data_IF_870496710302
#
_entry.id   IF_870496710302
#
_cell.length_a   1.000
_cell.length_b   1.000
_cell.length_c   1.000
_cell.angle_alpha   90.00
_cell.angle_beta   90.00
_cell.angle_gamma   90.00
#
_symmetry.space_group_name_H-M   'P 1'
#
loop_
_entity.id
_entity.type
_entity.pdbx_description
1 polymer ?
#
# COMPACT_ATOMS: atom_id res chain seq x y z
N UNK A 1 -7.45 -24.88 -11.33
CA UNK A 1 -7.34 -24.31 -10.06
C UNK A 1 -8.34 -24.48 -9.32
N UNK A 2 -7.95 -24.72 -8.18
CA UNK A 2 -8.64 -25.08 -6.74
C UNK A 2 -9.15 -23.79 -5.97
N UNK A 3 -10.00 -23.29 -5.94
CA UNK A 3 -10.50 -22.55 -4.32
C UNK A 3 -11.57 -22.29 -4.20
N UNK A 4 -11.86 -22.70 -3.00
CA UNK A 4 -12.87 -23.39 -1.45
C UNK A 4 -13.62 -24.61 -2.08
N UNK A 5 -13.16 -25.17 -2.41
CA UNK A 5 -13.67 -26.54 -2.76
C UNK A 5 -14.64 -26.46 -4.38
N UNK A 6 -14.22 -25.34 -5.08
CA UNK A 6 -14.47 -25.65 -6.38
C UNK A 6 -13.25 -25.59 -7.29
N UNK A 7 -13.23 -26.37 -8.14
CA UNK A 7 -12.28 -26.77 -9.45
C UNK A 7 -12.74 -25.86 -10.44
N UNK A 8 -11.96 -25.05 -10.87
CA UNK A 8 -12.09 -24.38 -12.31
C UNK A 8 -11.32 -24.42 -12.94
N UNK A 9 -11.60 -24.99 -14.38
CA UNK A 9 -10.67 -24.93 -15.16
C UNK A 9 -11.35 -24.38 -16.53
N UNK A 10 -10.19 -23.98 -17.30
CA UNK A 10 -10.13 -23.33 -18.22
C UNK A 10 -10.65 -23.88 -19.40
N UNK A 11 -11.07 -23.70 -20.55
CA UNK A 11 -12.22 -23.98 -21.76
C UNK A 11 -10.79 -24.87 -22.28
N UNK A 12 -9.46 -24.21 -22.20
CA UNK A 12 -8.40 -24.69 -23.06
C UNK A 12 -6.95 -24.30 -22.17
N UNK A 13 -6.26 -24.89 -21.92
CA UNK A 13 -4.89 -24.50 -21.36
C UNK A 13 -4.36 -23.17 -22.08
N UNK A 14 -4.53 -23.00 -23.18
CA UNK A 14 -3.79 -21.93 -23.45
C UNK A 14 -4.57 -20.40 -23.33
N UNK A 15 -5.69 -20.59 -22.36
CA UNK A 15 -6.58 -19.45 -22.31
C UNK A 15 -6.35 -18.94 -20.74
N UNK A 16 -5.75 -19.87 -20.06
CA UNK A 16 -4.78 -19.45 -18.67
C UNK A 16 -3.63 -18.55 -19.05
N UNK A 17 -3.86 -17.06 -18.51
CA UNK A 17 -2.47 -16.10 -18.36
C UNK A 17 -1.67 -16.80 -17.38
N UNK A 18 -0.62 -16.74 -17.98
CA UNK A 18 0.61 -17.68 -16.66
C UNK A 18 0.49 -16.53 -15.55
N UNK A 19 0.16 -15.39 -14.98
CA UNK A 19 0.11 -14.77 -14.12
C UNK A 19 -1.28 -15.35 -12.98
N UNK A 20 -2.56 -15.84 -13.63
CA UNK A 20 -3.59 -16.47 -13.03
C UNK A 20 -3.18 -17.79 -12.37
N UNK A 21 -2.17 -18.24 -12.50
CA UNK A 21 -1.65 -19.18 -11.70
C UNK A 21 -0.39 -18.98 -9.97
N UNK A 22 0.01 -17.42 -11.05
CA UNK A 22 0.86 -16.86 -9.91
C UNK A 22 0.03 -16.05 -8.73
N UNK A 23 -0.71 -15.79 -8.79
CA UNK A 23 -1.90 -15.12 -7.95
C UNK A 23 -2.49 -16.18 -6.87
N UNK A 24 -2.30 -17.30 -6.85
CA UNK A 24 -2.73 -18.34 -5.59
C UNK A 24 -1.33 -18.38 -4.68
N UNK A 25 -0.45 -18.40 -5.42
CA UNK A 25 0.61 -18.39 -4.90
C UNK A 25 1.32 -17.30 -3.91
N UNK A 26 0.94 -16.25 -4.60
CA UNK A 26 0.96 -15.19 -4.22
C UNK A 26 0.18 -14.83 -3.05
N UNK A 27 -1.05 -15.03 -2.70
CA UNK A 27 -2.07 -14.81 -1.84
C UNK A 27 -1.72 -15.79 -0.54
N UNK A 28 -1.41 -16.88 -0.95
CA UNK A 28 -0.38 -17.93 0.01
C UNK A 28 0.69 -17.66 0.62
N UNK A 29 1.36 -16.94 -0.10
CA UNK A 29 2.84 -16.86 -0.03
C UNK A 29 3.29 -16.28 1.79
N UNK A 30 4.32 -16.83 2.43
CA UNK A 30 4.87 -16.99 3.47
C UNK A 30 5.59 -15.90 3.79
N UNK A 31 5.82 -15.03 3.23
CA UNK A 31 6.51 -13.91 2.94
C UNK A 31 5.57 -12.64 2.43
N UNK A 32 4.28 -13.08 2.95
CA UNK A 32 3.65 -11.74 2.44
C UNK A 32 3.21 -11.20 4.08
N UNK A 33 3.38 -9.74 3.58
CA UNK A 33 3.22 -9.05 5.07
C UNK A 33 1.85 -9.11 5.44
N UNK A 34 1.58 -9.53 6.37
CA UNK A 34 -0.29 -9.83 7.24
C UNK A 34 -0.50 -8.99 8.20
N UNK A 35 0.54 -8.03 8.81
CA UNK A 35 0.35 -7.26 9.76
C UNK A 35 1.40 -6.36 9.70
N UNK A 36 0.63 -5.08 10.11
CA UNK A 36 1.25 -3.64 10.39
C UNK A 36 2.90 -3.77 11.08
N UNK A 37 3.50 -3.07 10.53
CA UNK A 37 5.22 -3.68 10.93
C UNK A 37 5.77 -2.10 11.18
N UNK A 38 6.41 -2.02 12.52
CA UNK A 38 7.14 -0.81 12.78
C UNK A 38 8.86 -1.02 12.51
N UNK A 39 9.48 -0.12 11.91
CA UNK A 39 10.67 -0.26 12.36
C UNK A 39 11.25 -0.74 13.59
N UNK A 40 12.03 -1.35 14.08
CA UNK A 40 12.60 -1.32 15.38
C UNK A 40 13.33 -0.35 16.16
N UNK A 41 13.87 0.45 15.07
CA UNK A 41 14.91 1.93 15.22
C UNK A 41 14.49 3.05 14.93
N UNK A 42 12.63 3.04 14.37
CA UNK A 42 12.33 4.23 14.46
C UNK A 42 11.22 4.93 15.51
N UNK A 43 11.46 5.82 15.65
CA UNK A 43 9.82 6.45 16.90
C UNK A 43 9.21 7.49 16.03
N UNK A 44 8.12 7.91 16.24
CA UNK A 44 7.82 9.39 16.13
C UNK A 44 7.90 10.18 16.91
N UNK A 45 7.97 9.91 18.15
CA UNK A 45 8.98 11.05 18.85
C UNK A 45 10.34 11.24 19.60
N UNK A 46 10.59 10.34 18.87
CA UNK A 46 12.49 9.90 19.04
C UNK A 46 13.21 9.82 18.17
N UNK A 47 14.35 8.78 17.84
CA UNK A 47 14.89 8.94 17.01
C UNK A 47 14.48 8.51 15.42
N UNK A 48 14.63 8.98 13.77
CA UNK A 48 13.82 8.10 12.98
C UNK A 48 14.96 7.49 11.78
N UNK A 49 16.13 7.74 12.32
CA UNK A 49 16.87 6.93 11.86
C UNK A 49 16.67 6.71 9.96
N UNK A 50 16.39 7.64 9.30
CA UNK A 50 16.00 7.55 8.52
C UNK A 50 17.42 6.98 7.16
N UNK A 51 18.74 7.03 7.92
CA UNK A 51 19.78 6.68 6.77
C UNK A 51 19.59 5.11 7.63
N UNK A 52 18.98 4.04 8.42
CA UNK A 52 18.83 2.71 8.08
C UNK A 52 17.67 2.38 7.35
N UNK A 53 16.76 3.10 6.13
CA UNK A 53 15.77 2.13 5.32
C UNK A 53 16.07 1.35 4.57
N UNK A 54 15.72 0.34 4.38
CA UNK A 54 16.06 -0.67 3.93
C UNK A 54 16.48 -1.73 4.80
N UNK A 55 17.54 -1.43 5.21
CA UNK A 55 18.25 -2.15 6.84
C UNK A 55 18.04 -2.92 8.25
N UNK A 56 17.26 -1.83 8.10
CA UNK A 56 16.37 -2.24 9.96
C UNK A 56 15.67 -3.23 9.47
N UNK A 57 15.51 -4.25 11.14
CA UNK A 57 14.83 -5.38 11.34
C UNK A 57 13.26 -4.27 11.43
N UNK A 58 12.46 -5.00 11.21
CA UNK A 58 10.81 -4.87 11.64
C UNK A 58 10.11 -5.49 12.84
N UNK A 59 9.32 -4.64 13.66
CA UNK A 59 8.36 -5.90 14.82
C UNK A 59 7.34 -5.46 14.25
N UNK A 60 6.45 -6.23 14.77
CA UNK A 60 4.88 -6.25 14.46
C UNK A 60 4.43 -5.14 15.42
N UNK A 61 3.26 -4.46 15.42
CA UNK A 61 2.76 -3.56 16.13
C UNK A 61 1.26 -3.67 15.77
N UNK A 62 0.30 -3.41 16.51
CA UNK A 62 -1.45 -3.50 16.43
C UNK A 62 -1.66 -2.27 15.29
N UNK A 63 -2.96 -2.40 15.20
CA UNK A 63 -3.73 -1.92 13.83
C UNK A 63 -3.77 -0.23 14.63
N UNK A 64 -4.28 -0.38 15.98
CA UNK A 64 -4.29 0.67 16.54
C UNK A 64 -2.78 1.59 16.78
N UNK A 65 -1.81 1.07 16.68
CA UNK A 65 -0.36 1.63 17.03
C UNK A 65 -0.70 2.63 15.66
N UNK A 66 -0.45 1.51 14.93
CA UNK A 66 -0.16 1.68 13.64
C UNK A 66 -1.08 2.98 12.64
N UNK A 67 -2.24 2.93 13.17
CA UNK A 67 -3.11 4.33 12.81
C UNK A 67 -3.06 5.58 13.53
N UNK A 68 -2.81 5.36 14.67
CA UNK A 68 -1.90 6.53 15.69
C UNK A 68 -0.77 7.34 15.54
N UNK A 69 0.18 6.38 14.80
CA UNK A 69 1.59 6.63 14.46
C UNK A 69 1.02 7.54 13.04
N UNK A 70 0.76 7.47 12.24
CA UNK A 70 -0.09 7.76 10.58
C UNK A 70 -0.59 8.71 10.84
N UNK A 71 -1.85 8.81 11.89
CA UNK A 71 -2.44 9.62 12.16
C UNK A 71 -1.75 11.55 12.46
N UNK A 72 -0.70 10.81 13.75
CA UNK A 72 0.12 11.89 14.40
C UNK A 72 1.08 12.59 13.59
N UNK A 73 2.17 11.29 12.90
CA UNK A 73 2.93 11.94 11.56
C UNK A 73 2.25 13.17 10.66
N UNK A 74 0.95 12.81 10.45
CA UNK A 74 0.19 13.30 9.42
C UNK A 74 -0.25 14.97 9.93
N UNK A 75 -0.45 14.84 10.97
CA UNK A 75 -0.67 16.05 12.26
C UNK A 75 0.55 16.89 11.93
N UNK A 76 1.62 16.58 12.35
CA UNK A 76 3.22 16.88 12.39
C UNK A 76 3.58 17.68 11.35
N UNK A 77 3.40 16.65 9.74
CA UNK A 77 3.57 17.04 8.68
C UNK A 77 2.83 18.45 8.07
N UNK A 78 2.18 18.14 8.64
CA UNK A 78 0.89 19.65 8.03
C UNK A 78 1.17 20.80 9.03
N UNK A 79 1.20 20.48 10.29
CA UNK A 79 1.61 21.55 11.00
C UNK A 79 2.84 22.63 11.09
N UNK A 80 3.92 21.60 10.33
CA UNK A 80 5.05 21.94 10.18
C UNK A 80 5.56 22.67 8.89
N UNK A 81 5.03 22.33 7.78
CA UNK A 81 5.39 22.27 6.86
C UNK A 81 4.03 22.88 5.11
N UNK A 82 2.73 22.87 6.23
CA UNK A 82 2.02 22.70 5.43
C UNK A 82 1.37 21.42 4.61
N UNK A 83 -0.11 21.62 4.50
CA UNK A 83 -1.15 20.26 3.58
C UNK A 83 -0.66 20.12 2.33
N UNK A 84 0.45 20.96 1.76
CA UNK A 84 1.02 20.95 0.27
C UNK A 84 2.46 19.74 0.53
N UNK A 85 2.51 19.75 1.90
CA UNK A 85 4.04 18.82 2.17
C UNK A 85 3.27 17.25 1.96
N UNK A 86 2.32 17.28 2.11
CA UNK A 86 1.69 14.94 1.54
C UNK A 86 1.08 15.34 0.12
N UNK A 87 2.07 13.88 -0.38
CA UNK A 87 2.11 13.58 -1.36
C UNK A 87 0.96 12.09 -1.50
N UNK A 88 -0.21 12.11 -2.15
CA UNK A 88 -0.81 10.62 -1.94
C UNK A 88 -0.34 10.40 -3.76
N UNK A 89 0.52 8.82 -3.52
CA UNK A 89 0.22 8.76 -4.86
C UNK A 89 -0.59 7.00 -5.02
N UNK A 90 -1.24 7.30 -6.02
CA UNK A 90 -2.58 6.35 -6.03
C UNK A 90 -2.73 6.09 -7.91
N UNK A 91 -3.84 5.44 -8.18
CA UNK A 91 -3.74 4.86 -9.73
C UNK A 91 -2.88 3.43 -10.13
N UNK A 92 -3.67 2.85 -11.05
CA UNK A 92 -3.18 1.51 -11.64
C UNK A 92 -4.09 0.71 -12.02
N UNK A 93 -3.46 -0.31 -13.04
CA UNK A 93 -4.49 -1.17 -12.95
C UNK A 93 -4.67 -2.56 -12.15
N UNK A 94 -5.74 -2.76 -11.92
CA UNK A 94 -5.96 -4.08 -10.46
C UNK A 94 -6.41 -3.30 -9.09
N UNK A 95 -6.34 -2.24 -9.31
CA UNK A 95 -6.28 -1.91 -7.78
C UNK A 95 -7.70 -1.92 -7.25
N UNK A 96 -7.84 -1.71 -6.05
CA UNK A 96 -9.31 -1.50 -5.34
C UNK A 96 -9.61 0.21 -5.76
N UNK A 97 -10.42 0.32 -6.87
CA UNK A 97 -10.23 1.96 -6.81
C UNK A 97 -11.37 2.80 -5.75
N UNK A 98 -12.13 2.08 -5.29
CA UNK A 98 -12.66 2.41 -3.87
C UNK A 98 -11.88 2.56 -2.31
N UNK A 99 -10.66 2.30 -2.15
CA UNK A 99 -10.20 1.97 -1.36
C UNK A 99 -8.73 2.55 -1.85
N UNK A 100 -7.93 2.59 -2.41
CA UNK A 100 -6.57 2.73 -2.60
C UNK A 100 -6.32 3.72 -3.92
N UNK A 101 -7.02 3.60 -4.46
CA UNK A 101 -7.26 4.21 -6.12
C UNK A 101 -7.07 5.89 -5.55
N UNK A 102 -6.41 6.82 -6.59
CA UNK A 102 -6.38 8.41 -6.49
C UNK A 102 -8.30 8.69 -6.10
N UNK A 103 -8.77 8.49 -6.68
CA UNK A 103 -10.33 9.04 -6.62
C UNK A 103 -11.29 7.93 -5.42
N UNK A 104 -10.63 7.63 -4.51
CA UNK A 104 -11.30 6.96 -3.28
C UNK A 104 -10.17 7.22 -1.95
N UNK A 105 -10.06 6.68 -1.04
CA UNK A 105 -10.00 7.09 0.28
C UNK A 105 -8.83 7.84 0.37
N UNK A 106 -7.75 7.49 -0.55
CA UNK A 106 -6.43 8.70 -0.17
C UNK A 106 -6.73 9.71 -0.48
N UNK A 107 -7.37 10.33 -1.89
CA UNK A 107 -7.75 11.83 -2.07
C UNK A 107 -9.21 12.05 -1.37
N UNK A 108 -10.46 11.33 -0.56
CA UNK A 108 -11.18 11.74 0.07
C UNK A 108 -10.42 12.37 1.34
N UNK A 109 -9.24 11.52 2.27
CA UNK A 109 -8.38 11.93 3.54
C UNK A 109 -7.67 13.12 3.11
N UNK A 110 -6.98 13.19 1.99
CA UNK A 110 -6.68 14.45 1.35
C UNK A 110 -7.72 16.13 1.69
N UNK A 111 -8.84 16.01 0.87
CA UNK A 111 -9.63 17.19 1.15
C UNK A 111 -10.13 17.28 2.66
N UNK A 112 -10.52 15.91 3.16
CA UNK A 112 -10.79 15.96 4.57
C UNK A 112 -10.06 16.78 5.31
N UNK A 113 -8.66 16.59 5.36
CA UNK A 113 -7.71 17.12 5.93
C UNK A 113 -7.44 18.56 5.48
N UNK A 114 -7.97 19.32 4.55
CA UNK A 114 -8.07 20.87 4.01
C UNK A 114 -7.37 21.04 2.68
N UNK A 115 -6.25 19.88 1.87
CA UNK A 115 -5.61 19.77 0.78
C UNK A 115 -4.07 18.46 0.64
N UNK A 116 -3.43 18.43 0.14
CA UNK A 116 -2.51 18.23 -0.61
C UNK A 116 -2.60 17.03 -1.38
N UNK A 117 -1.16 17.04 -2.38
CA UNK A 117 -1.12 16.70 -3.91
C UNK A 117 -1.49 14.85 -3.55
N UNK A 118 -2.61 14.63 -5.11
CA UNK A 118 -2.70 13.58 -5.17
C UNK A 118 -2.25 13.27 -6.87
N UNK A 119 -1.22 12.03 -7.00
CA UNK A 119 -0.49 12.04 -8.38
C UNK A 119 -1.13 10.95 -9.01
N UNK A 120 -1.67 10.94 -9.75
CA UNK A 120 -2.24 9.77 -10.82
C UNK A 120 -1.01 9.48 -11.85
N UNK A 121 -0.21 8.12 -11.60
CA UNK A 121 0.75 7.44 -12.43
C UNK A 121 0.59 6.55 -13.00
N UNK A 122 0.06 7.10 -14.48
CA UNK A 122 -0.61 5.96 -15.24
C UNK A 122 0.13 5.28 -16.28
N UNK A 123 1.77 5.25 -16.32
CA UNK A 123 2.28 4.86 -16.88
C UNK A 123 3.33 4.08 -16.35
N UNK A 124 3.48 4.04 -15.24
CA UNK A 124 4.45 3.65 -14.27
C UNK A 124 3.92 1.88 -14.00
N UNK A 125 2.96 1.76 -13.79
CA UNK A 125 1.94 0.65 -13.42
C UNK A 125 1.44 -0.69 -14.34
N UNK A 126 1.31 0.09 -15.58
CA UNK A 126 1.06 -0.59 -16.97
C UNK A 126 2.04 -1.46 -17.51
N UNK A 127 1.42 -2.61 -17.68
CA UNK A 127 2.14 -2.97 -18.37
C UNK A 127 3.17 -3.36 -19.54
N UNK A 128 2.51 -2.26 -20.30
CA UNK A 128 2.94 -1.66 -21.45
C UNK A 128 4.82 -0.92 -21.12
N UNK A 129 4.87 -0.38 -19.30
CA UNK A 129 6.46 0.02 -19.31
C UNK A 129 7.23 -0.58 -19.22
N UNK A 130 6.71 -2.05 -18.62
CA UNK A 130 7.60 -3.47 -18.50
C UNK A 130 8.32 -3.73 -19.70
#
# INVERSE_FOLDING_TARGET
>A
MEARGKVFQPLMKTLLPPLCLAYKKRVYSPNRILYPLKRVDWDPNGERNPQNRGISKYKRISWDEATDIIASEIKRVREKYGPWAILTQGDGHGECKMVQGSHGMPGLLLRKLGGGWTQQIRNADSWEGW
#
